data_IF_505553827950
#
_entry.id   IF_505553827950
#
_cell.length_a   1.000
_cell.length_b   1.000
_cell.length_c   1.000
_cell.angle_alpha   90.00
_cell.angle_beta   90.00
_cell.angle_gamma   90.00
#
_symmetry.space_group_name_H-M   'P 1'
#
loop_
_entity.id
_entity.type
_entity.pdbx_description
1 polymer ?
#
# COMPACT_ATOMS: atom_id res chain seq x y z
N UNK A 1 5.48 -10.82 -20.34
CA UNK A 1 4.87 -9.41 -20.07
C UNK A 1 3.42 -9.68 -20.95
N UNK A 2 1.77 -9.82 -20.63
CA UNK A 2 1.14 -9.47 -21.11
C UNK A 2 1.41 -7.91 -19.87
N UNK A 3 0.67 -6.89 -20.90
CA UNK A 3 1.04 -5.53 -20.53
C UNK A 3 -0.49 -5.92 -18.75
N UNK A 4 -0.72 -5.29 -17.96
CA UNK A 4 -0.92 -5.32 -16.63
C UNK A 4 -2.61 -4.57 -17.71
N UNK A 5 -4.00 -5.12 -17.79
CA UNK A 5 -4.48 -4.22 -19.33
C UNK A 5 -5.19 -3.31 -17.94
N UNK A 6 -4.68 -1.74 -18.37
CA UNK A 6 -5.31 -0.70 -18.36
C UNK A 6 -6.12 -0.92 -19.64
N UNK A 7 -6.57 -1.69 -20.17
CA UNK A 7 -7.66 -1.78 -21.39
C UNK A 7 -8.58 -1.29 -20.76
N UNK A 8 -9.55 -0.52 -21.63
CA UNK A 8 -10.91 0.19 -21.42
C UNK A 8 -12.06 -0.62 -20.48
N UNK A 9 -11.93 -0.94 -19.25
CA UNK A 9 -12.55 -1.51 -18.20
C UNK A 9 -14.31 -1.21 -18.16
N UNK A 10 -14.09 0.52 -18.75
CA UNK A 10 -15.69 0.42 -18.80
C UNK A 10 -16.44 -0.18 -19.33
N UNK A 11 -16.09 -0.48 -20.50
CA UNK A 11 -17.03 -1.51 -21.06
C UNK A 11 -17.82 -2.79 -20.62
N UNK A 12 -16.73 -3.25 -19.38
CA UNK A 12 -17.17 -4.54 -18.99
C UNK A 12 -17.68 -3.94 -17.89
N UNK A 13 -17.94 -2.94 -17.47
CA UNK A 13 -18.68 -3.17 -15.52
C UNK A 13 -19.89 -2.47 -16.07
N UNK A 14 -20.92 -3.37 -15.06
CA UNK A 14 -22.43 -3.28 -14.88
C UNK A 14 -22.67 -1.68 -15.14
N UNK A 15 -23.54 -1.15 -15.75
CA UNK A 15 -24.47 0.26 -16.35
C UNK A 15 -24.97 1.04 -14.67
N UNK A 16 -25.03 -0.09 -13.60
CA UNK A 16 -25.30 0.35 -12.11
C UNK A 16 -23.90 0.98 -11.30
N UNK A 17 -22.72 0.19 -11.58
CA UNK A 17 -21.66 0.60 -10.77
C UNK A 17 -20.81 1.53 -11.79
N UNK A 18 -20.87 1.45 -13.17
CA UNK A 18 -20.43 2.62 -13.69
C UNK A 18 -21.26 3.84 -13.58
N UNK A 19 -22.68 3.84 -13.09
CA UNK A 19 -23.08 5.50 -12.91
C UNK A 19 -23.27 5.81 -11.63
N UNK A 20 -22.26 4.93 -10.44
CA UNK A 20 -22.53 5.16 -9.09
C UNK A 20 -20.88 5.33 -8.92
N UNK A 21 -19.81 4.66 -9.88
CA UNK A 21 -18.77 5.42 -9.81
C UNK A 21 -18.64 6.98 -10.30
N UNK A 22 -19.16 7.19 -11.62
CA UNK A 22 -19.11 8.51 -12.50
C UNK A 22 -19.64 9.29 -10.75
N UNK A 23 -20.63 9.29 -10.34
CA UNK A 23 -21.49 10.29 -9.33
C UNK A 23 -20.70 10.37 -8.38
N UNK A 24 -19.81 9.22 -7.40
CA UNK A 24 -18.81 9.74 -6.89
C UNK A 24 -17.78 10.37 -7.29
N UNK A 25 -17.00 10.14 -8.60
CA UNK A 25 -16.10 10.88 -8.77
C UNK A 25 -16.23 12.61 -9.43
N UNK A 26 -17.58 12.87 -9.01
CA UNK A 26 -18.22 13.83 -9.36
C UNK A 26 -18.74 14.66 -8.08
N UNK A 27 -19.25 13.81 -7.00
CA UNK A 27 -19.82 14.30 -5.82
C UNK A 27 -18.95 14.66 -4.58
N UNK A 28 -17.58 13.48 -4.79
CA UNK A 28 -16.35 13.62 -3.73
C UNK A 28 -15.35 14.00 -4.31
N UNK A 29 -14.78 14.40 -3.44
CA UNK A 29 -13.55 15.71 -3.51
C UNK A 29 -12.06 14.97 -2.38
N UNK A 30 -11.20 15.05 -3.05
CA UNK A 30 -9.71 15.07 -2.28
C UNK A 30 -9.36 15.61 -2.27
N UNK A 31 -9.78 17.35 -2.37
CA UNK A 31 -9.54 18.47 -1.95
C UNK A 31 -9.23 18.61 -0.12
N UNK A 32 -7.85 19.41 0.12
CA UNK A 32 -7.86 19.50 1.43
C UNK A 32 -7.04 18.20 2.35
N UNK A 33 -6.64 17.07 1.46
CA UNK A 33 -5.56 16.09 1.38
C UNK A 33 -3.95 16.57 2.22
N UNK A 34 -3.35 15.69 3.23
CA UNK A 34 -2.76 16.66 3.50
C UNK A 34 -1.07 15.42 4.32
N UNK A 35 -1.64 14.52 3.21
CA UNK A 35 -0.82 13.50 3.44
C UNK A 35 0.92 13.67 2.69
N UNK A 36 1.00 14.71 1.43
CA UNK A 36 1.73 14.85 0.60
C UNK A 36 3.03 16.14 1.19
N UNK A 37 1.66 16.89 2.28
CA UNK A 37 2.47 18.00 2.65
C UNK A 37 3.25 17.57 3.77
N UNK A 38 2.79 16.33 4.41
CA UNK A 38 3.75 16.20 5.34
C UNK A 38 4.86 14.72 5.34
N UNK A 39 4.83 14.53 3.64
CA UNK A 39 5.89 13.66 3.36
C UNK A 39 6.69 15.16 3.03
N UNK A 40 6.53 16.20 2.67
CA UNK A 40 7.53 17.23 2.22
C UNK A 40 7.64 17.67 3.29
N UNK A 41 7.49 17.92 4.33
CA UNK A 41 7.94 18.75 5.37
C UNK A 41 7.96 17.98 6.40
N UNK A 42 8.17 16.21 6.60
CA UNK A 42 8.47 15.34 7.51
C UNK A 42 10.06 15.46 7.37
N UNK A 43 10.59 15.38 8.85
CA UNK A 43 12.55 14.84 8.38
C UNK A 43 12.31 13.45 9.52
N UNK A 44 12.22 12.51 8.02
CA UNK A 44 12.26 11.43 7.42
C UNK A 44 13.52 10.60 7.33
N UNK A 45 14.26 9.68 7.86
CA UNK A 45 15.41 8.69 6.50
C UNK A 45 14.38 7.72 5.95
N UNK A 46 13.57 7.22 6.45
CA UNK A 46 13.13 6.18 5.81
C UNK A 46 11.43 6.24 5.04
N UNK A 47 10.66 6.87 4.37
CA UNK A 47 9.67 6.28 4.05
C UNK A 47 8.91 5.02 3.49
N UNK A 48 8.27 4.40 3.76
CA UNK A 48 7.22 3.01 3.67
C UNK A 48 6.50 3.12 3.07
N UNK A 49 5.87 3.32 2.03
CA UNK A 49 4.48 3.56 1.30
C UNK A 49 3.68 1.90 1.02
N UNK A 50 2.76 2.05 1.60
CA UNK A 50 1.59 0.66 1.76
C UNK A 50 1.14 0.77 0.35
N UNK A 51 1.23 -0.44 -0.44
CA UNK A 51 0.63 -0.37 -1.54
C UNK A 51 -1.39 -0.46 -1.25
N UNK A 52 -2.09 -0.12 -1.39
CA UNK A 52 -3.56 -0.11 -0.99
C UNK A 52 -4.11 -0.48 0.24
N UNK A 53 -3.11 0.34 1.63
CA UNK A 53 -3.49 -0.18 2.99
C UNK A 53 -4.31 0.81 3.25
N UNK A 54 -5.56 0.67 3.78
CA UNK A 54 -6.86 0.99 4.11
C UNK A 54 -6.51 1.29 5.91
N UNK A 55 -7.16 1.83 6.55
CA UNK A 55 -6.77 3.20 7.56
C UNK A 55 -7.30 1.65 8.89
N UNK A 56 -8.50 1.45 8.79
CA UNK A 56 -8.64 0.70 9.51
C UNK A 56 -8.34 -0.84 9.95
N UNK A 57 -8.13 -1.40 8.59
CA UNK A 57 -7.71 -2.78 8.39
C UNK A 57 -6.19 -2.72 9.28
N UNK A 58 -5.52 -1.58 8.64
CA UNK A 58 -4.29 -1.68 9.17
C UNK A 58 -4.50 -1.21 10.99
N UNK A 59 -5.31 -0.27 11.73
CA UNK A 59 -5.23 -0.58 12.90
C UNK A 59 -5.72 -1.56 13.44
N UNK A 60 -6.35 -2.24 13.04
CA UNK A 60 -6.60 -3.61 13.55
C UNK A 60 -5.97 -5.07 13.40
N UNK A 61 -4.92 -4.68 12.59
CA UNK A 61 -3.72 -5.20 12.37
C UNK A 61 -2.18 -5.21 12.87
N UNK A 62 -2.28 -4.13 13.89
CA UNK A 62 -1.15 -3.37 14.43
C UNK A 62 -1.63 -2.97 16.26
N UNK A 63 -0.72 -3.38 17.02
CA UNK A 63 -0.77 -2.90 18.30
C UNK A 63 -0.07 -1.35 18.45
N UNK A 64 -0.07 -0.50 17.49
CA UNK A 64 0.51 0.57 18.40
C UNK A 64 -0.47 2.08 17.31
N UNK A 65 -0.28 3.31 17.99
CA UNK A 65 -1.04 4.51 17.33
C UNK A 65 -0.78 4.53 16.20
N UNK A 66 -1.74 4.09 15.38
CA UNK A 66 -1.68 4.47 13.79
C UNK A 66 -2.73 5.86 13.64
N UNK A 67 -2.05 7.00 13.02
CA UNK A 67 -2.74 7.94 12.89
C UNK A 67 -3.19 7.84 11.88
N UNK A 68 -4.24 9.15 11.19
CA UNK A 68 -4.80 9.41 10.10
C UNK A 68 -4.41 10.28 9.43
N UNK A 69 -4.20 10.21 8.39
CA UNK A 69 -3.91 11.28 7.09
C UNK A 69 -4.65 11.36 5.82
N UNK A 70 -5.02 12.49 5.45
CA UNK A 70 -5.84 11.72 4.33
C UNK A 70 -5.30 12.21 2.78
N UNK A 71 -4.38 10.97 1.93
CA UNK A 71 -4.32 11.00 0.73
C UNK A 71 -4.43 12.28 -0.45
N UNK A 72 -3.71 12.53 -1.19
CA UNK A 72 -4.67 12.83 -2.42
C UNK A 72 -5.48 12.21 -3.83
N UNK A 73 -5.61 11.14 -3.38
CA UNK A 73 -5.82 9.88 -4.22
C UNK A 73 -6.32 8.78 -3.95
N UNK A 74 -7.10 8.06 -4.75
CA UNK A 74 -7.78 6.77 -4.48
C UNK A 74 -7.53 5.58 -5.33
N UNK A 75 -6.32 5.93 -6.16
CA UNK A 75 -5.15 4.49 -6.61
C UNK A 75 -3.88 5.40 -6.97
N UNK A 76 -2.89 4.31 -7.05
CA UNK A 76 -1.58 5.08 -7.35
C UNK A 76 -1.39 5.78 -8.41
N UNK A 77 -1.74 5.61 -9.52
CA UNK A 77 -1.47 6.78 -11.00
C UNK A 77 -1.79 7.93 -10.00
N UNK A 78 -3.16 8.39 -9.87
CA UNK A 78 -3.25 9.65 -9.24
C UNK A 78 -2.49 9.76 -8.42
N UNK A 79 -1.88 8.88 -7.20
CA UNK A 79 -0.67 9.31 -6.47
C UNK A 79 0.12 9.93 -6.13
N UNK A 80 0.79 8.91 -7.74
CA UNK A 80 2.13 9.49 -7.87
C UNK A 80 1.91 10.60 -8.75
N UNK A 81 1.24 10.79 -9.95
CA UNK A 81 0.97 11.99 -10.82
C UNK A 81 1.05 13.80 -9.46
N UNK A 82 0.44 13.44 -8.22
CA UNK A 82 0.17 14.15 -7.30
C UNK A 82 1.62 14.71 -6.35
N UNK A 83 2.22 13.68 -6.41
CA UNK A 83 3.35 13.31 -5.83
C UNK A 83 4.48 14.21 -6.88
N UNK A 84 4.44 13.95 -8.00
CA UNK A 84 5.40 14.18 -8.70
C UNK A 84 5.21 15.73 -9.45
N UNK A 85 4.06 16.23 -9.44
CA UNK A 85 3.51 17.62 -9.76
C UNK A 85 4.03 18.21 -8.47
N UNK A 86 4.41 18.49 -6.92
CA UNK A 86 5.38 18.40 -6.03
C UNK A 86 6.75 17.91 -5.67
N UNK A 87 7.27 17.65 -6.53
CA UNK A 87 8.51 17.53 -6.69
C UNK A 87 8.73 16.38 -5.30
N UNK A 88 8.06 15.25 -4.73
CA UNK A 88 8.43 14.87 -3.53
C UNK A 88 9.60 13.74 -3.46
N UNK A 89 10.12 13.38 -4.82
CA UNK A 89 11.41 12.53 -5.00
C UNK A 89 12.30 13.64 -4.92
N UNK A 90 12.07 14.44 -5.00
CA UNK A 90 13.65 15.26 -5.51
C UNK A 90 14.10 15.15 -3.94
N UNK A 91 15.66 14.85 -4.75
CA UNK A 91 16.77 14.49 -3.10
C UNK A 91 16.76 13.44 -2.32
N UNK A 92 16.05 12.72 -2.99
CA UNK A 92 15.64 11.23 -2.42
C UNK A 92 15.62 10.09 -3.53
N UNK A 93 16.05 8.95 -3.05
CA UNK A 93 16.10 7.60 -3.11
C UNK A 93 14.87 6.99 -3.50
N UNK A 94 14.31 6.64 -4.53
CA UNK A 94 13.00 5.54 -4.89
C UNK A 94 13.42 4.55 -4.94
N UNK A 95 12.53 3.25 -3.95
CA UNK A 95 13.44 1.84 -4.19
C UNK A 95 11.45 1.21 -4.39
N UNK A 96 10.99 0.92 -5.58
CA UNK A 96 9.57 0.53 -5.75
C UNK A 96 9.09 -1.07 -6.45
N UNK A 97 8.22 -1.26 -5.85
CA UNK A 97 7.82 -2.65 -6.32
C UNK A 97 6.99 -2.37 -7.31
N UNK A 98 5.87 -1.32 -7.47
CA UNK A 98 5.00 -0.72 -8.06
C UNK A 98 5.39 -0.32 -9.62
N UNK A 99 4.71 -1.43 -10.47
CA UNK A 99 5.07 -1.07 -11.94
C UNK A 99 4.43 0.19 -12.27
N UNK A 100 3.38 0.54 -11.59
CA UNK A 100 2.77 2.19 -12.24
C UNK A 100 3.95 3.41 -12.81
N UNK A 101 5.12 3.01 -11.59
CA UNK A 101 6.34 4.08 -11.52
C UNK A 101 6.78 4.53 -12.92
N UNK A 102 6.88 3.37 -13.54
CA UNK A 102 7.25 3.22 -15.12
C UNK A 102 6.43 4.03 -16.18
N UNK A 103 5.59 4.76 -15.91
CA UNK A 103 4.68 5.72 -16.60
C UNK A 103 4.69 7.05 -16.33
N UNK A 104 5.26 7.23 -15.24
CA UNK A 104 5.91 8.88 -14.92
C UNK A 104 7.00 9.28 -14.72
N UNK A 105 7.41 10.85 -15.37
CA UNK A 105 8.73 11.31 -15.11
C UNK A 105 8.37 12.34 -14.02
N UNK A 106 9.59 12.14 -12.69
CA UNK A 106 9.78 12.93 -12.10
C UNK A 106 11.51 12.79 -11.73
N UNK A 107 11.72 14.05 -10.48
CA UNK A 107 12.88 13.80 -10.62
C UNK A 107 13.41 12.75 -9.02
N UNK A 108 14.43 12.45 -9.26
CA UNK A 108 14.51 11.44 -7.95
C UNK A 108 16.52 11.62 -8.33
N UNK A 109 16.79 11.37 -7.11
CA UNK A 109 18.32 11.09 -7.05
C UNK A 109 19.11 9.56 -7.61
N UNK A 110 18.11 8.92 -6.92
CA UNK A 110 18.15 7.38 -8.13
C UNK A 110 16.79 6.77 -7.81
N UNK A 111 16.61 6.00 -8.81
CA UNK A 111 15.01 4.93 -9.04
C UNK A 111 15.63 3.70 -8.98
N UNK A 112 14.87 3.10 -8.00
CA UNK A 112 15.33 1.16 -8.44
C UNK A 112 14.03 0.23 -8.62
N UNK A 113 13.67 -0.45 -9.69
CA UNK A 113 12.42 -0.89 -10.17
C UNK A 113 12.93 -2.62 -9.98
N UNK A 114 12.20 -2.98 -8.52
CA UNK A 114 12.13 -4.39 -8.38
C UNK A 114 11.54 -5.74 -8.97
N UNK A 115 10.17 -5.12 -9.76
CA UNK A 115 9.62 -6.08 -10.49
C UNK A 115 10.20 -6.64 -11.71
N UNK A 116 11.26 -5.45 -12.02
CA UNK A 116 12.27 -6.15 -13.16
C UNK A 116 13.02 -7.22 -12.66
N UNK A 117 13.59 -7.67 -11.72
CA UNK A 117 15.10 -8.25 -11.19
C UNK A 117 14.04 -9.35 -9.84
N UNK A 118 12.90 -8.98 -9.07
CA UNK A 118 12.67 -10.09 -8.09
C UNK A 118 11.04 -10.18 -8.47
N UNK A 119 10.69 -10.21 -9.35
CA UNK A 119 8.91 -10.88 -9.44
C UNK A 119 8.76 -12.30 -9.72
N UNK A 120 7.87 -12.51 -8.45
CA UNK A 120 7.92 -13.99 -8.00
C UNK A 120 6.85 -14.72 -8.84
N UNK A 121 7.09 -15.37 -9.98
CA UNK A 121 5.81 -15.92 -10.89
C UNK A 121 5.27 -17.14 -10.38
N UNK A 122 5.20 -17.32 -9.00
CA UNK A 122 3.73 -18.20 -8.26
C UNK A 122 3.25 -16.87 -7.35
N UNK A 123 3.28 -16.28 -7.02
CA UNK A 123 2.59 -15.08 -6.06
C UNK A 123 2.42 -13.82 -7.01
N UNK A 124 2.55 -14.01 -8.04
CA UNK A 124 2.50 -12.84 -9.37
C UNK A 124 2.76 -11.59 -8.34
N UNK A 125 3.58 -10.98 -7.62
CA UNK A 125 3.81 -9.99 -7.29
C UNK A 125 5.18 -9.99 -6.82
N UNK A 126 6.23 -8.40 -6.08
CA UNK A 126 7.22 -8.05 -5.54
C UNK A 126 6.90 -8.81 -4.36
N UNK A 127 7.27 -9.13 -3.61
CA UNK A 127 7.45 -10.08 -1.92
C UNK A 127 8.46 -8.50 -1.62
N UNK A 128 7.88 -8.25 0.20
CA UNK A 128 8.49 -7.06 0.31
C UNK A 128 10.21 -7.24 0.77
N UNK A 129 10.15 -8.37 0.99
CA UNK A 129 11.77 -8.67 1.34
C UNK A 129 12.81 -8.04 0.96
N UNK A 130 12.84 -8.37 -0.47
CA UNK A 130 13.93 -7.83 -1.74
C UNK A 130 13.62 -6.17 -1.30
N UNK A 131 13.41 -5.73 -1.31
CA UNK A 131 12.95 -3.97 -1.49
C UNK A 131 13.52 -3.70 -0.27
N UNK A 132 12.85 -4.18 1.13
CA UNK A 132 13.57 -4.20 2.74
C UNK A 132 14.88 -4.27 2.99
N UNK A 133 15.45 -5.30 2.05
CA UNK A 133 17.33 -5.61 2.05
C UNK A 133 17.61 -4.46 1.32
N UNK A 134 16.93 -3.87 0.27
CA UNK A 134 18.21 -2.84 -0.50
C UNK A 134 17.49 -1.33 0.82
N UNK A 135 16.18 -1.02 1.49
CA UNK A 135 16.77 -0.28 2.10
C UNK A 135 17.22 -0.23 3.11
N UNK A 136 17.74 -1.21 3.80
CA UNK A 136 18.49 -1.78 4.65
C UNK A 136 20.39 -1.16 4.28
N UNK A 137 20.66 -2.00 3.01
CA UNK A 137 21.81 -1.53 2.83
C UNK A 137 21.83 0.07 2.64
N UNK A 138 20.76 0.44 2.03
CA UNK A 138 20.75 2.31 1.49
C UNK A 138 21.23 2.85 2.63
N UNK A 139 20.36 2.93 4.04
CA UNK A 139 20.36 3.68 5.19
C UNK A 139 21.68 3.30 5.96
N UNK A 140 22.65 2.04 5.97
CA UNK A 140 23.81 1.96 6.42
C UNK A 140 24.86 2.89 5.74
N UNK A 141 24.57 3.58 5.20
CA UNK A 141 25.62 4.37 4.46
C UNK A 141 25.23 5.94 4.76
N UNK A 142 26.13 6.75 4.62
CA UNK A 142 25.53 8.40 4.21
C UNK A 142 24.88 8.95 2.94
N UNK A 143 23.82 8.17 3.19
CA UNK A 143 22.64 8.31 1.88
C UNK A 143 21.60 9.08 2.27
N UNK A 144 21.04 9.67 0.91
CA UNK A 144 19.73 10.99 1.04
C UNK A 144 18.76 9.83 1.34
N UNK A 145 17.11 10.51 1.90
CA UNK A 145 16.44 10.38 2.25
C UNK A 145 15.92 8.82 1.49
N UNK A 146 14.88 7.82 1.55
CA UNK A 146 14.65 6.74 1.18
C UNK A 146 13.15 6.67 1.05
N UNK A 147 12.47 6.54 -0.28
CA UNK A 147 11.24 6.32 -0.33
C UNK A 147 10.56 5.27 -1.15
N UNK A 148 10.28 4.18 0.11
CA UNK A 148 10.26 2.63 -0.66
C UNK A 148 9.03 2.18 -0.19
N UNK A 149 8.30 2.21 -1.93
CA UNK A 149 7.04 2.05 -1.96
C UNK A 149 7.05 0.05 -2.35
N UNK A 150 6.06 -0.74 -1.30
CA UNK A 150 5.74 -1.59 -1.47
C UNK A 150 4.44 -1.96 -2.24
N UNK A 151 4.42 -3.43 -2.65
CA UNK A 151 3.04 -3.95 -3.32
C UNK A 151 2.04 -4.45 -2.62
N UNK A 152 2.79 -4.83 -0.93
CA UNK A 152 1.68 -5.34 -0.18
C UNK A 152 0.83 -3.87 0.38
N UNK A 153 -0.28 -4.25 0.96
CA UNK A 153 -1.33 -5.47 0.62
C UNK A 153 -1.98 -5.28 -0.63
N UNK A 154 -1.77 -4.38 -1.26
CA UNK A 154 -2.43 -5.00 -2.68
C UNK A 154 -2.38 -5.78 -3.53
N UNK A 155 -3.42 -6.52 -4.18
CA UNK A 155 -3.64 -7.62 -5.19
C UNK A 155 -2.24 -8.02 -5.91
N UNK A 156 -2.11 -9.32 -6.18
CA UNK A 156 -2.64 -10.49 -5.83
C UNK A 156 -2.54 -10.38 -3.90
N UNK A 157 -3.58 -10.91 -3.76
CA UNK A 157 -3.37 -10.79 -2.01
C UNK A 157 -2.16 -11.94 -1.50
N UNK A 158 -1.20 -11.79 -1.15
CA UNK A 158 -0.34 -12.63 -0.43
C UNK A 158 -0.46 -12.53 1.25
N UNK A 159 -0.10 -13.61 2.11
CA UNK A 159 -0.05 -13.87 3.37
C UNK A 159 1.08 -14.19 3.46
N UNK A 160 2.27 -14.43 4.99
CA UNK A 160 2.86 -14.93 5.25
C UNK A 160 2.43 -15.98 6.47
N UNK A 161 2.96 -16.81 6.18
CA UNK A 161 2.34 -18.24 6.97
C UNK A 161 3.80 -19.12 7.43
N UNK A 162 4.40 -18.82 9.17
CA UNK A 162 5.38 -18.58 9.07
C UNK A 162 6.65 -18.20 8.36
N UNK A 163 7.70 -17.98 8.11
CA UNK A 163 8.42 -17.85 6.98
C UNK A 163 8.18 -17.86 5.74
N UNK A 164 7.18 -18.89 5.22
CA UNK A 164 6.93 -18.73 3.62
C UNK A 164 5.73 -17.71 3.46
N UNK A 165 5.86 -16.81 2.38
CA UNK A 165 4.85 -15.88 1.77
C UNK A 165 3.96 -16.91 0.33
N UNK A 166 2.75 -17.10 0.97
CA UNK A 166 1.63 -17.65 -0.20
C UNK A 166 0.56 -16.59 -0.56
N UNK A 167 -0.08 -17.13 -1.60
CA UNK A 167 -1.85 -16.50 -2.34
C UNK A 167 -2.27 -16.57 -0.95
N UNK A 168 -3.04 -15.48 -0.28
CA UNK A 168 -3.59 -16.00 0.48
C UNK A 168 -5.45 -16.02 0.02
N UNK A 169 -5.35 -15.40 -1.63
CA UNK A 169 -6.15 -15.50 -2.69
C UNK A 169 -5.76 -16.34 -3.94
N UNK A 170 -5.87 -17.58 -4.15
CA UNK A 170 -5.77 -18.27 -5.43
C UNK A 170 -6.32 -17.97 -6.44
N UNK A 171 -7.85 -17.63 -6.21
CA UNK A 171 -8.00 -17.52 -7.76
C UNK A 171 -7.71 -16.17 -8.48
N UNK A 172 -6.93 -15.87 -9.13
CA UNK A 172 -6.20 -15.17 -9.62
C UNK A 172 -6.85 -14.47 -11.19
N UNK A 173 -7.67 -15.16 -11.53
CA UNK A 173 -8.54 -15.38 -12.58
C UNK A 173 -7.45 -15.79 -13.83
N UNK A 174 -8.17 -15.90 -15.39
CA UNK A 174 -8.69 -14.84 -15.77
C UNK A 174 -10.47 -15.32 -15.22
N UNK A 175 -11.59 -15.04 -15.04
CA UNK A 175 -12.99 -15.06 -14.95
C UNK A 175 -13.83 -15.36 -16.01
N UNK A 176 -14.85 -15.81 -15.71
CA UNK A 176 -15.64 -16.00 -16.82
C UNK A 176 -17.27 -15.37 -16.55
N UNK A 177 -17.83 -14.87 -17.72
CA UNK A 177 -19.65 -14.70 -17.43
C UNK A 177 -19.97 -15.37 -18.67
N UNK A 178 -20.37 -16.53 -18.92
CA UNK A 178 -21.12 -17.05 -20.10
C UNK A 178 -19.29 -17.00 -20.74
N UNK A 179 -19.78 -16.33 -22.02
CA UNK A 179 -18.34 -16.79 -23.46
C UNK A 179 -17.54 -15.25 -23.15
N UNK A 180 -17.82 -14.45 -22.26
CA UNK A 180 -16.89 -13.46 -22.24
C UNK A 180 -16.06 -13.73 -21.24
N UNK A 181 -14.62 -13.29 -20.91
CA UNK A 181 -13.10 -13.36 -20.42
C UNK A 181 -13.49 -12.01 -19.79
N UNK A 182 -13.22 -11.81 -18.43
CA UNK A 182 -13.09 -10.81 -17.34
C UNK A 182 -11.69 -10.82 -16.68
N UNK A 183 -10.98 -9.97 -17.40
CA UNK A 183 -9.47 -9.68 -17.06
C UNK A 183 -9.02 -9.42 -15.37
N UNK A 184 -9.86 -7.99 -15.25
CA UNK A 184 -10.07 -7.07 -13.96
C UNK A 184 -10.58 -7.50 -12.90
N UNK A 185 -9.80 -7.56 -11.74
CA UNK A 185 -10.94 -7.90 -10.38
C UNK A 185 -11.91 -6.86 -10.18
N UNK A 186 -11.72 -5.98 -10.28
CA UNK A 186 -13.00 -4.69 -9.81
C UNK A 186 -13.72 -5.31 -10.67
N UNK A 187 -13.80 -5.28 -11.63
CA UNK A 187 -15.14 -6.27 -12.77
C UNK A 187 -15.79 -7.67 -12.18
N UNK A 188 -14.81 -8.40 -11.54
CA UNK A 188 -15.07 -9.67 -11.67
C UNK A 188 -15.65 -9.95 -9.93
N UNK A 189 -14.96 -8.84 -9.11
CA UNK A 189 -16.10 -8.44 -7.66
C UNK A 189 -17.19 -7.78 -7.89
N UNK A 190 -17.61 -6.80 -9.00
CA UNK A 190 -18.45 -5.92 -9.42
C UNK A 190 -19.31 -7.47 -9.87
N UNK A 191 -18.66 -7.87 -10.72
CA UNK A 191 -20.01 -9.18 -11.41
C UNK A 191 -19.85 -10.52 -10.31
N UNK A 192 -19.32 -10.55 -9.38
CA UNK A 192 -19.80 -11.43 -8.74
C UNK A 192 -19.40 -13.07 -8.84
N UNK A 193 -17.80 -12.65 -9.03
CA UNK A 193 -17.25 -13.63 -9.77
C UNK A 193 -16.14 -14.22 -8.89
N UNK A 194 -15.87 -13.10 -8.22
CA UNK A 194 -14.75 -13.18 -6.64
C UNK A 194 -15.91 -13.62 -5.54
N UNK A 195 -15.10 -13.96 -4.63
CA UNK A 195 -16.23 -14.01 -3.22
C UNK A 195 -15.49 -12.99 -2.28
N UNK A 196 -16.03 -11.87 -2.35
CA UNK A 196 -15.91 -10.29 -2.47
C UNK A 196 -15.37 -10.55 -0.56
N UNK A 197 -15.83 -11.91 0.47
CA UNK A 197 -15.41 -11.84 1.89
C UNK A 197 -14.25 -12.63 1.98
N UNK A 198 -14.42 -13.74 1.07
CA UNK A 198 -12.99 -14.36 1.19
C UNK A 198 -11.95 -13.35 0.64
N UNK A 199 -11.75 -12.41 -0.20
CA UNK A 199 -11.14 -11.70 -0.88
C UNK A 199 -10.31 -10.59 0.17
N UNK A 200 -11.88 -10.23 1.01
CA UNK A 200 -11.22 -9.32 2.70
C UNK A 200 -10.77 -10.10 3.35
N UNK A 201 -11.33 -11.34 3.58
CA UNK A 201 -10.68 -11.87 4.46
C UNK A 201 -8.69 -12.10 4.09
N UNK A 202 -8.62 -12.40 2.71
CA UNK A 202 -7.32 -12.35 2.36
C UNK A 202 -6.26 -11.54 2.22
N UNK A 203 -6.78 -9.89 2.27
CA UNK A 203 -6.50 -8.86 2.20
C UNK A 203 -6.18 -8.24 3.65
N UNK A 204 -7.23 -8.95 4.63
CA UNK A 204 -6.31 -8.63 6.35
C UNK A 204 -5.38 -9.22 6.74
N UNK A 205 -5.09 -10.82 5.94
CA UNK A 205 -4.24 -11.62 6.16
C UNK A 205 -3.02 -10.81 5.94
N UNK A 206 -2.90 -10.36 4.48
CA UNK A 206 -2.09 -9.55 3.87
C UNK A 206 -1.37 -8.44 4.83
N UNK A 207 -2.52 -7.64 5.21
CA UNK A 207 -1.99 -6.45 6.12
C UNK A 207 -1.44 -6.58 7.03
N UNK A 208 -1.45 -7.70 7.77
CA UNK A 208 -0.97 -8.46 9.03
C UNK A 208 0.65 -8.89 8.76
N UNK A 209 0.18 -9.00 7.69
CA UNK A 209 1.68 -10.14 6.90
C UNK A 209 2.73 -9.30 6.80
N UNK A 210 2.14 -7.61 6.23
CA UNK A 210 3.35 -7.07 5.83
C UNK A 210 3.95 -6.68 6.89
N UNK A 211 3.06 -5.90 8.36
CA UNK A 211 3.47 -5.55 8.96
C UNK A 211 4.22 -6.08 9.75
N UNK A 212 3.64 -7.43 10.05
CA UNK A 212 4.75 -8.42 10.83
C UNK A 212 6.53 -8.19 10.07
N UNK A 213 6.33 -8.25 8.65
CA UNK A 213 7.52 -8.08 8.07
C UNK A 213 8.67 -6.77 8.10
N UNK A 214 7.46 -5.84 8.21
CA UNK A 214 8.33 -4.76 8.23
C UNK A 214 8.87 -4.21 9.59
N UNK A 215 8.97 -4.91 10.67
CA UNK A 215 9.00 -4.55 12.05
C UNK A 215 10.08 -4.48 12.69
N UNK A 216 10.76 -5.57 12.12
CA UNK A 216 12.04 -6.11 12.71
C UNK A 216 12.96 -5.34 11.68
N UNK A 217 12.60 -5.11 10.43
CA UNK A 217 13.68 -3.89 10.13
C UNK A 217 13.33 -2.45 10.39
N UNK A 218 12.05 -2.22 10.61
CA UNK A 218 11.79 -0.77 11.39
C UNK A 218 12.47 -0.30 12.45
N UNK A 219 12.84 -2.01 13.18
CA UNK A 219 13.16 -1.55 14.77
C UNK A 219 14.60 -1.54 14.76
N UNK A 220 15.46 -2.26 14.02
CA UNK A 220 16.83 -2.26 13.24
C UNK A 220 17.20 -0.47 12.92
N UNK A 221 16.62 0.19 12.05
CA UNK A 221 16.71 0.84 11.66
C UNK A 221 16.90 2.26 12.31
N UNK A 222 16.05 1.74 13.56
CA UNK A 222 15.37 2.75 14.41
C UNK A 222 16.60 3.00 15.26
N UNK A 223 17.02 1.40 15.79
CA UNK A 223 18.15 1.58 16.70
C UNK A 223 19.32 2.32 16.34
N UNK A 224 19.38 2.00 14.65
CA UNK A 224 20.61 2.61 14.37
C UNK A 224 20.72 4.53 14.37
N UNK A 225 19.53 4.40 14.71
CA UNK A 225 19.02 6.07 15.03
C UNK A 225 18.34 6.68 13.62
N UNK A 226 18.38 6.25 12.97
CA UNK A 226 17.06 6.37 11.82
C UNK A 226 15.51 7.07 12.20
N UNK A 227 14.26 7.82 11.07
CA UNK A 227 13.41 8.37 11.77
C UNK A 227 13.18 7.46 10.46
N UNK A 228 11.78 6.43 10.88
CA UNK A 228 10.68 6.18 9.70
C UNK A 228 9.30 6.04 9.98
N UNK A 229 9.26 6.52 8.73
CA UNK A 229 7.70 6.75 8.80
C UNK A 229 6.90 5.30 7.73
N UNK A 230 5.44 5.05 8.07
CA UNK A 230 4.92 3.70 7.39
C UNK A 230 3.44 4.39 6.80
N UNK A 231 3.07 4.55 5.62
CA UNK A 231 1.68 5.20 5.21
C UNK A 231 1.53 4.11 4.13
N UNK A 232 0.24 4.69 3.45
CA UNK A 232 -0.44 4.13 2.45
C UNK A 232 -0.27 5.44 0.95
N UNK A 233 -0.02 4.74 -0.21
CA UNK A 233 -0.83 6.05 -1.47
C UNK A 233 -2.27 5.44 -1.19
N UNK A 234 -3.17 5.03 -0.91
CA UNK A 234 -4.78 4.68 -0.60
C UNK A 234 -5.21 3.48 -0.21
N UNK A 235 -6.53 3.86 0.16
CA UNK A 235 -7.28 2.62 0.63
C UNK A 235 -7.47 1.74 -0.13
N UNK A 236 -8.74 0.58 -0.07
CA UNK A 236 -9.07 -0.94 -0.55
C UNK A 236 -10.55 -0.50 -0.31
N UNK A 237 -11.55 -1.08 -1.38
CA UNK A 237 -12.73 -1.13 -0.84
C UNK A 237 -13.36 -2.75 -1.38
N UNK A 238 -14.06 -3.08 -0.43
CA UNK A 238 -14.61 -4.75 -0.69
C UNK A 238 -16.34 -4.18 -0.96
N UNK A 239 -17.06 -3.60 -1.75
CA UNK A 239 -18.36 -3.66 -1.87
C UNK A 239 -19.79 -3.53 -0.94
N UNK A 240 -18.84 -3.28 0.05
CA UNK A 240 -19.78 -2.94 1.11
C UNK A 240 -20.75 -1.04 1.12
N UNK A 241 -21.78 -1.67 1.94
CA UNK A 241 -22.48 -0.11 2.01
C UNK A 241 -21.79 1.10 2.27
N UNK A 242 -20.77 0.62 3.69
CA UNK A 242 -19.82 1.63 4.30
C UNK A 242 -18.94 2.34 2.75
N UNK A 243 -18.25 1.66 1.98
CA UNK A 243 -17.66 1.31 0.85
C UNK A 243 -18.41 2.01 -0.42
N UNK A 244 -19.48 2.38 -0.04
CA UNK A 244 -20.31 2.59 -0.98
C UNK A 244 -20.33 1.70 -2.31
N UNK A 245 -20.44 0.82 -1.97
CA UNK A 245 -20.59 -0.44 -2.84
C UNK A 245 -19.76 -0.19 -4.12
N UNK A 246 -18.42 0.24 -4.07
CA UNK A 246 -17.17 0.33 -4.72
C UNK A 246 -16.37 -0.68 -4.31
N UNK A 247 -15.49 -1.34 -5.39
CA UNK A 247 -14.57 -2.44 -5.31
C UNK A 247 -12.90 -2.11 -5.67
N UNK A 248 -12.63 -2.76 -5.55
CA UNK A 248 -10.94 -2.16 -5.42
C UNK A 248 -10.60 -0.66 -4.98
N UNK A 249 -10.07 -0.06 -5.92
CA UNK A 249 -9.58 1.21 -5.39
C UNK A 249 -9.70 2.38 -7.12
N UNK A 250 -11.46 2.14 -7.27
CA UNK A 250 -11.41 2.86 -8.57
C UNK A 250 -10.68 4.82 -8.41
N UNK A 251 -10.01 5.26 -9.35
CA UNK A 251 -9.26 5.98 -9.36
C UNK A 251 -10.52 7.37 -9.27
N UNK A 252 -10.03 8.84 -8.78
CA UNK A 252 -10.56 9.66 -9.05
C UNK A 252 -11.87 9.95 -7.50
N UNK A 253 -11.90 8.56 -6.84
CA UNK A 253 -13.35 8.39 -5.79
C UNK A 253 -13.06 8.98 -4.54
N UNK A 254 -12.90 9.59 -3.97
CA UNK A 254 -12.69 10.51 -2.75
C UNK A 254 -13.47 10.14 -1.42
N UNK A 255 -13.88 9.01 -1.31
CA UNK A 255 -14.40 8.17 -0.37
C UNK A 255 -13.45 8.02 1.06
N UNK A 256 -13.95 8.42 1.66
CA UNK A 256 -13.11 8.01 3.56
C UNK A 256 -12.39 6.69 3.41
N UNK A 257 -12.94 5.16 3.16
CA UNK A 257 -12.25 4.17 3.14
C UNK A 257 -11.02 3.95 2.11
N UNK A 258 -10.56 5.20 0.71
CA UNK A 258 -9.79 5.16 -0.10
C UNK A 258 -9.08 6.24 0.20
N UNK A 259 -9.67 7.23 0.83
CA UNK A 259 -8.61 8.42 0.99
C UNK A 259 -7.94 8.72 2.33
N UNK A 260 -8.89 7.75 3.18
CA UNK A 260 -8.07 7.49 4.84
C UNK A 260 -7.34 6.76 4.85
N UNK A 261 -5.79 7.18 5.20
CA UNK A 261 -4.50 6.00 5.10
C UNK A 261 -3.77 6.27 6.42
N UNK A 262 -2.95 5.27 6.88
CA UNK A 262 -1.97 5.14 7.89
C UNK A 262 -1.27 6.30 7.85
N UNK A 263 -0.95 6.59 8.88
CA UNK A 263 0.38 7.13 9.36
C UNK A 263 0.87 7.15 10.93
N UNK A 264 2.24 6.36 10.52
CA UNK A 264 2.73 5.70 11.92
C UNK A 264 4.34 6.13 11.62
N UNK A 265 4.53 6.89 12.59
CA UNK A 265 5.94 7.66 12.73
C UNK A 265 6.84 6.82 14.01
N UNK A 266 8.62 6.15 14.02
CA UNK A 266 9.01 5.32 14.74
C UNK A 266 10.44 6.31 14.88
N UNK A 267 10.97 6.99 15.62
CA UNK A 267 11.95 7.37 15.95
C UNK A 267 12.77 6.99 17.24
N UNK A 268 13.90 7.13 17.53
CA UNK A 268 14.94 6.97 18.75
C UNK A 268 14.66 7.63 19.84
N UNK A 269 13.57 9.07 19.50
CA UNK A 269 13.62 10.05 20.78
C UNK A 269 12.13 9.95 21.50
N UNK A 270 11.24 8.61 20.80
CA UNK A 270 10.06 8.51 21.97
C UNK A 270 10.63 8.04 23.32
N UNK A 271 9.63 9.54 24.18
CA UNK A 271 10.80 8.64 25.46
C UNK A 271 10.04 7.63 26.27
N UNK A 272 10.89 6.60 27.19
CA UNK A 272 9.88 5.75 28.00
C UNK A 272 9.15 6.14 29.03
N UNK A 273 7.67 6.70 28.23
CA UNK A 273 6.91 7.50 29.23
C UNK A 273 5.46 7.00 28.52
N UNK A 274 5.20 5.61 28.99
CA UNK A 274 4.36 5.15 30.31
C UNK A 274 5.10 3.28 30.64
N UNK A 275 5.81 3.35 31.00
CA UNK A 275 6.19 2.03 32.02
C UNK A 275 6.87 1.40 31.26
N UNK A 276 8.07 1.41 31.88
CA UNK A 276 9.64 0.49 31.73
C UNK A 276 9.26 -0.34 30.11
N UNK A 277 9.72 0.16 29.05
CA UNK A 277 9.80 -1.06 27.59
C UNK A 277 10.47 0.15 26.50
N UNK A 278 11.83 -0.67 26.42
CA UNK A 278 12.29 -0.02 24.86
C UNK A 278 10.85 -0.33 23.84
N UNK A 279 11.75 -0.45 22.70
CA UNK A 279 10.78 -0.36 21.14
C UNK A 279 11.16 -2.27 21.16
N UNK A 280 12.08 -2.67 21.88
CA UNK A 280 11.94 -4.56 21.77
C UNK A 280 10.91 -4.47 23.10
N UNK A 281 11.26 -3.99 24.00
CA UNK A 281 10.37 -4.47 25.73
C UNK A 281 8.55 -3.88 24.73
N UNK A 282 8.06 -3.17 23.75
CA UNK A 282 6.88 -2.82 23.42
C UNK A 282 6.77 -4.06 22.30
N UNK A 283 7.86 -4.19 21.71
CA UNK A 283 7.69 -5.29 20.60
C UNK A 283 7.35 -7.08 21.43
N UNK A 284 7.86 -7.21 22.32
CA UNK A 284 7.78 -8.44 23.02
C UNK A 284 6.82 -8.20 23.95
N UNK A 285 6.55 -6.98 24.99
CA UNK A 285 5.49 -6.98 25.47
C UNK A 285 3.99 -7.83 24.76
N UNK A 286 4.07 -6.78 22.84
CA UNK A 286 3.03 -7.04 22.30
C UNK A 286 3.04 -8.65 21.46
N UNK A 287 3.68 -8.84 21.26
CA UNK A 287 4.41 -10.49 21.01
C UNK A 287 4.86 -11.02 19.85
N UNK A 288 5.51 -9.69 19.13
CA UNK A 288 5.95 -9.08 17.66
C UNK A 288 7.59 -9.54 18.06
N UNK A 289 7.86 -9.75 18.77
CA UNK A 289 9.26 -10.48 19.12
C UNK A 289 9.78 -11.20 20.09
N UNK A 290 10.45 -12.13 19.91
CA UNK A 290 11.34 -13.00 21.02
C UNK A 290 12.93 -13.29 21.32
#
# INVERSE_FOLDING_TARGET
MPESPTADTSASEQLSYRLRKWLLQRATSMAGADQHQRIAEGDWDVLLVLDACRLDTCRDAVDWPVQEVTTPASCTPDWLAAAADRGLFAGKAVLTANPQYQKFEFEADSIEHFWQSHWDERRQTVLPGPVLDRVTEHVSGDSPPVIAHLQQPHWPYVARIDDQWELAYPDLGPWTDGDEEIAGMQVAMARGKIDVERAYSAYRASVRSIWRTLLPAIESWVADGHTVVVTADHGEVFGRLTDATMYEHPCKVGIRPLTAVPWVEFDSSQPDTVDDGTVQDRLEALGYAE
#
